data_IF_619144015849
#
_entry.id   IF_619144015849
#
_cell.length_a   1.000
_cell.length_b   1.000
_cell.length_c   1.000
_cell.angle_alpha   90.00
_cell.angle_beta   90.00
_cell.angle_gamma   90.00
#
_symmetry.space_group_name_H-M   'P 1'
#
loop_
_entity.id
_entity.type
_entity.pdbx_description
1 polymer ?
#
# COMPACT_ATOMS: atom_id res chain seq x y z
N UNK A 1 -5.05 -3.61 -19.78
CA UNK A 1 -5.75 -2.37 -20.92
C UNK A 1 -7.06 -1.91 -20.30
N UNK A 2 -7.47 -3.16 -20.45
CA UNK A 2 -8.90 -2.75 -19.85
C UNK A 2 -9.38 -2.08 -18.57
N UNK A 3 -8.40 -2.16 -17.65
CA UNK A 3 -8.84 -1.54 -16.70
C UNK A 3 -8.34 -0.38 -16.23
N UNK A 4 -7.69 0.55 -17.10
CA UNK A 4 -7.28 2.13 -17.42
C UNK A 4 -8.54 2.56 -17.71
N UNK A 5 -9.46 1.97 -18.83
CA UNK A 5 -10.42 2.36 -19.77
C UNK A 5 -11.73 2.17 -18.56
N UNK A 6 -11.79 1.52 -17.66
CA UNK A 6 -12.41 1.51 -16.81
C UNK A 6 -12.92 2.63 -15.67
N UNK A 7 -11.82 2.67 -14.98
CA UNK A 7 -11.97 4.12 -14.11
C UNK A 7 -12.21 5.43 -14.72
N UNK A 8 -13.70 5.69 -14.45
CA UNK A 8 -14.31 7.12 -15.00
C UNK A 8 -13.97 7.99 -14.05
N UNK A 9 -14.79 7.21 -12.99
CA UNK A 9 -14.71 7.84 -11.33
C UNK A 9 -13.84 8.30 -10.57
N UNK A 10 -14.12 9.47 -10.04
CA UNK A 10 -12.62 9.40 -8.83
C UNK A 10 -12.92 8.21 -7.91
N UNK A 11 -13.93 7.94 -7.32
CA UNK A 11 -14.50 7.30 -6.34
C UNK A 11 -13.59 5.86 -6.78
N UNK A 12 -13.99 5.47 -8.11
CA UNK A 12 -13.37 4.08 -8.51
C UNK A 12 -11.84 4.14 -8.54
N UNK A 13 -10.77 5.20 -8.74
CA UNK A 13 -9.73 5.51 -9.05
C UNK A 13 -8.69 5.35 -7.38
N UNK A 14 -10.01 5.91 -6.30
CA UNK A 14 -9.34 5.79 -4.84
C UNK A 14 -8.91 3.97 -4.40
N UNK A 15 -10.57 3.46 -4.40
CA UNK A 15 -10.59 2.28 -4.53
C UNK A 15 -9.40 1.94 -5.10
N UNK A 16 -9.30 1.52 -6.29
CA UNK A 16 -8.20 0.80 -7.26
C UNK A 16 -7.09 1.22 -6.38
N UNK A 17 -6.32 2.20 -6.19
CA UNK A 17 -5.02 3.07 -5.30
C UNK A 17 -5.19 2.02 -4.18
N UNK A 18 -6.37 2.56 -3.21
CA UNK A 18 -5.68 1.38 -2.23
C UNK A 18 -5.79 -0.01 -2.01
N UNK A 19 -6.43 -0.94 -2.90
CA UNK A 19 -6.72 -1.79 -3.21
C UNK A 19 -5.30 -2.57 -3.86
N UNK A 20 -4.62 -1.65 -4.95
CA UNK A 20 -3.11 -2.10 -5.11
C UNK A 20 -2.35 -1.88 -4.23
N UNK A 21 -2.26 -0.91 -3.40
CA UNK A 21 -1.10 -1.00 -2.07
C UNK A 21 -1.47 -2.15 -1.10
N UNK A 22 -2.66 -2.21 -0.49
CA UNK A 22 -3.04 -3.73 -0.22
C UNK A 22 -2.70 -5.14 -0.26
N UNK A 23 -2.67 -5.17 -2.02
CA UNK A 23 -2.28 -6.17 -2.55
C UNK A 23 -0.94 -7.03 -2.43
N UNK A 24 -1.41 -8.44 -2.26
CA UNK A 24 -0.17 -9.42 -2.17
C UNK A 24 1.38 -9.19 -3.65
N UNK A 25 0.58 -8.46 -4.54
CA UNK A 25 1.40 -8.30 -5.73
C UNK A 25 1.89 -6.98 -5.54
N UNK A 26 1.59 -6.16 -4.65
CA UNK A 26 2.53 -5.24 -4.30
C UNK A 26 3.15 -5.35 -3.58
N UNK A 27 3.56 -6.58 -3.45
CA UNK A 27 5.57 -7.12 -2.18
C UNK A 27 6.26 -6.19 -2.53
N UNK A 28 7.26 -5.48 -1.76
CA UNK A 28 8.41 -5.36 -1.94
C UNK A 28 9.57 -5.48 -2.63
N UNK A 29 10.71 -4.77 -3.61
CA UNK A 29 11.71 -5.47 -4.02
C UNK A 29 12.63 -5.94 -3.43
N UNK A 30 12.74 -5.36 -2.33
CA UNK A 30 13.84 -5.93 -1.35
C UNK A 30 13.49 -7.17 -0.21
N UNK A 31 12.50 -7.03 -0.01
CA UNK A 31 11.51 -8.63 0.28
C UNK A 31 11.75 -9.68 -0.44
N UNK A 32 11.64 -9.40 -1.81
CA UNK A 32 11.33 -10.22 -3.10
C UNK A 32 13.14 -10.76 -3.23
N UNK A 33 13.64 -9.82 -3.04
CA UNK A 33 15.55 -10.33 -3.27
C UNK A 33 16.06 -11.30 -2.56
N UNK A 34 15.32 -10.77 -1.34
CA UNK A 34 16.15 -11.74 0.48
C UNK A 34 15.31 -12.98 -0.34
N UNK A 35 14.34 -13.34 -0.17
CA UNK A 35 13.62 -14.69 -0.43
C UNK A 35 14.00 -15.44 -1.17
N UNK A 36 14.32 -14.81 -2.55
CA UNK A 36 14.14 -15.30 -3.97
C UNK A 36 15.99 -15.44 -4.40
N UNK A 37 17.00 -14.53 -4.08
CA UNK A 37 18.05 -14.26 -4.55
C UNK A 37 19.13 -14.23 -3.59
N UNK A 38 18.54 -14.21 -1.89
CA UNK A 38 19.70 -14.06 -1.05
C UNK A 38 20.25 -12.73 -0.54
N UNK A 39 19.58 -11.20 -1.51
CA UNK A 39 20.01 -10.14 -1.34
C UNK A 39 19.54 -9.20 -1.22
N UNK A 40 19.78 -8.29 -0.29
CA UNK A 40 18.73 -6.96 -0.28
C UNK A 40 18.67 -6.16 -1.19
N UNK A 41 19.70 -5.89 -1.98
CA UNK A 41 19.31 -4.55 -2.81
C UNK A 41 20.79 -5.26 -4.10
N UNK A 42 20.75 -4.74 -5.13
CA UNK A 42 21.72 -4.29 -6.59
C UNK A 42 22.31 -2.86 -6.24
N UNK A 43 21.66 -1.93 -5.28
CA UNK A 43 22.90 -0.71 -5.49
C UNK A 43 23.73 -0.92 -4.58
N UNK A 44 25.29 -0.70 -5.14
CA UNK A 44 26.42 -0.93 -5.11
C UNK A 44 27.34 -0.62 -3.62
N UNK A 45 26.01 0.99 -3.37
CA UNK A 45 26.28 1.21 -2.01
C UNK A 45 26.01 0.67 -0.75
N UNK A 46 25.26 -0.26 -0.93
CA UNK A 46 24.33 -1.68 0.13
C UNK A 46 24.94 -3.04 -0.10
N UNK A 47 25.98 -2.60 -0.77
CA UNK A 47 26.47 -4.23 -0.24
C UNK A 47 26.98 -4.89 0.99
N UNK A 48 26.86 -4.11 2.05
CA UNK A 48 27.32 -4.17 3.32
C UNK A 48 26.08 -5.25 3.71
N UNK A 49 24.89 -4.74 3.68
CA UNK A 49 23.40 -5.12 3.36
C UNK A 49 23.39 -6.99 2.86
N UNK A 50 23.71 -7.10 1.87
CA UNK A 50 23.84 -8.05 0.93
C UNK A 50 24.53 -9.19 1.69
N UNK A 51 25.92 -8.50 2.38
CA UNK A 51 26.86 -9.49 3.00
C UNK A 51 26.31 -10.03 4.40
N UNK A 52 25.52 -9.68 4.66
CA UNK A 52 24.93 -9.74 6.41
C UNK A 52 23.87 -11.18 5.53
N UNK A 53 23.40 -10.55 4.46
CA UNK A 53 21.85 -11.69 4.06
C UNK A 53 22.49 -12.57 3.62
N UNK A 54 23.63 -12.13 3.21
CA UNK A 54 24.48 -14.04 2.57
C UNK A 54 25.00 -15.17 3.86
N UNK A 55 25.14 -14.40 5.10
CA UNK A 55 25.53 -15.21 6.03
C UNK A 55 24.39 -15.70 6.51
N UNK A 56 23.25 -15.68 6.45
CA UNK A 56 22.16 -16.34 6.82
C UNK A 56 21.37 -17.36 6.17
N UNK A 57 21.34 -18.48 6.98
CA UNK A 57 20.72 -19.38 6.81
C UNK A 57 19.10 -18.91 5.71
N UNK A 58 18.17 -20.22 4.58
CA UNK A 58 18.00 -19.84 3.96
C UNK A 58 16.71 -19.74 4.95
N UNK A 59 16.08 -20.60 6.34
CA UNK A 59 15.11 -20.29 6.99
C UNK A 59 15.01 -18.80 8.06
N UNK A 60 16.16 -18.28 8.22
CA UNK A 60 16.59 -16.77 8.54
C UNK A 60 16.39 -16.01 6.99
N UNK A 61 16.69 -16.15 6.24
CA UNK A 61 16.44 -15.27 5.26
C UNK A 61 14.91 -15.14 4.83
N UNK A 62 13.92 -16.06 4.94
CA UNK A 62 12.55 -16.23 4.91
C UNK A 62 12.18 -15.48 5.85
N UNK A 63 12.26 -15.41 7.07
CA UNK A 63 12.33 -14.50 8.33
C UNK A 63 12.07 -13.24 8.27
N UNK A 64 13.68 -12.91 7.83
CA UNK A 64 14.00 -11.47 7.06
C UNK A 64 12.84 -11.09 6.12
N UNK A 65 12.24 -11.99 4.95
CA UNK A 65 11.55 -11.14 4.22
C UNK A 65 10.24 -10.70 4.57
N UNK A 66 9.81 -11.69 5.66
CA UNK A 66 8.79 -11.62 6.25
C UNK A 66 8.63 -10.18 7.16
N UNK A 67 9.60 -9.68 8.28
CA UNK A 67 10.13 -8.68 8.90
C UNK A 67 9.92 -7.32 7.73
N UNK A 68 10.90 -7.60 6.84
CA UNK A 68 10.44 -6.49 5.50
C UNK A 68 9.14 -6.23 5.15
N UNK A 69 8.45 -7.11 4.79
CA UNK A 69 6.65 -7.24 4.79
C UNK A 69 6.19 -6.08 5.39
N UNK A 70 6.33 -7.28 6.89
CA UNK A 70 5.49 -6.39 7.97
C UNK A 70 6.24 -4.76 8.14
N UNK A 71 7.58 -4.67 7.82
CA UNK A 71 7.56 -3.03 7.83
C UNK A 71 7.27 -2.11 6.45
N UNK A 72 7.20 -2.92 5.52
CA UNK A 72 6.59 -1.67 4.30
C UNK A 72 5.15 -1.95 4.74
N UNK A 73 4.22 -2.82 5.19
CA UNK A 73 3.26 -2.57 5.36
C UNK A 73 2.90 -1.41 6.70
N UNK A 74 3.73 -1.35 7.76
CA UNK A 74 3.46 -0.63 8.39
C UNK A 74 3.89 0.71 8.03
N UNK A 75 4.92 1.04 7.21
CA UNK A 75 5.56 1.89 7.07
C UNK A 75 4.38 3.03 5.51
N UNK A 76 3.86 2.08 4.84
CA UNK A 76 2.39 2.59 3.97
C UNK A 76 1.40 2.68 4.88
N UNK A 77 1.25 2.30 6.28
CA UNK A 77 -0.46 2.59 6.85
C UNK A 77 0.82 3.94 7.55
N UNK A 78 1.29 4.80 7.94
CA UNK A 78 2.11 5.64 8.73
C UNK A 78 1.99 7.09 7.53
N UNK A 79 2.45 6.47 6.49
CA UNK A 79 2.37 7.68 5.24
C UNK A 79 1.04 7.62 4.96
N UNK A 80 -0.14 6.84 5.09
CA UNK A 80 -1.35 7.19 4.62
C UNK A 80 -1.90 7.77 5.93
N UNK A 81 -1.92 7.43 7.39
CA UNK A 81 -1.99 8.19 8.43
C UNK A 81 -1.94 9.46 8.10
N UNK A 82 -0.33 9.77 7.97
CA UNK A 82 -0.27 11.32 7.54
C UNK A 82 -0.73 12.12 6.68
N UNK A 83 -1.36 11.76 5.51
CA UNK A 83 -1.77 11.93 4.66
C UNK A 83 -3.49 12.19 4.72
N UNK A 84 -3.97 11.32 5.75
CA UNK A 84 -5.09 11.59 6.69
C UNK A 84 -5.30 12.58 7.69
N UNK A 85 -4.22 13.07 8.05
CA UNK A 85 -4.18 14.05 8.63
C UNK A 85 -4.44 15.38 8.11
N UNK A 86 -3.53 15.60 7.26
CA UNK A 86 -4.00 16.40 6.45
C UNK A 86 -5.11 16.56 5.88
N UNK A 87 -5.45 15.66 5.12
CA UNK A 87 -6.95 15.65 5.00
C UNK A 87 -7.89 16.78 5.61
N UNK A 88 -7.31 15.95 6.91
CA UNK A 88 -8.92 16.06 8.21
C UNK A 88 -8.56 17.54 8.51
N UNK A 89 -7.59 18.04 9.00
CA UNK A 89 -7.45 19.31 9.40
C UNK A 89 -6.44 19.96 8.40
N UNK A 90 -5.92 20.01 7.15
CA UNK A 90 -5.27 20.64 6.88
C UNK A 90 -5.52 21.49 5.48
N UNK A 91 -6.71 20.56 5.26
CA UNK A 91 -7.48 20.87 3.69
C UNK A 91 -7.14 20.33 2.58
N UNK A 92 -6.01 19.21 2.77
CA UNK A 92 -5.52 18.15 1.57
C UNK A 92 -6.48 17.70 0.36
N UNK A 93 -6.73 17.86 -0.43
CA UNK A 93 -7.57 17.44 -1.14
C UNK A 93 -6.92 16.20 -2.63
N UNK A 94 -7.88 15.51 -3.21
CA UNK A 94 -6.88 15.06 -4.14
C UNK A 94 -7.70 15.07 -4.96
N UNK A 95 -7.43 14.76 -6.32
CA UNK A 95 -8.28 15.07 -8.01
C UNK A 95 -8.15 13.66 -8.90
N UNK A 96 -8.62 13.20 -9.86
CA UNK A 96 -8.77 12.08 -10.35
C UNK A 96 -9.18 12.72 -11.65
N UNK A 97 -8.47 13.30 -12.74
CA UNK A 97 -8.79 13.30 -14.10
C UNK A 97 -9.81 15.12 -13.79
N UNK A 98 -9.32 15.97 -12.95
CA UNK A 98 -9.88 17.20 -12.59
C UNK A 98 -11.00 16.80 -11.69
N UNK A 99 -12.07 15.80 -11.04
CA UNK A 99 -12.16 15.86 -10.31
C UNK A 99 -12.32 15.66 -8.92
N UNK A 100 -13.01 16.35 -7.71
CA UNK A 100 -12.48 15.74 -6.71
C UNK A 100 -12.80 14.32 -5.82
N UNK A 101 -11.73 13.44 -5.67
CA UNK A 101 -11.76 11.93 -5.18
C UNK A 101 -12.32 12.05 -3.64
N UNK A 102 -13.25 11.52 -3.64
CA UNK A 102 -13.92 10.67 -2.49
C UNK A 102 -12.23 10.11 -1.93
N UNK A 103 -12.26 10.53 -0.51
CA UNK A 103 -11.03 9.42 -0.22
C UNK A 103 -11.65 9.26 1.48
N UNK A 104 -10.90 8.49 2.36
CA UNK A 104 -11.58 8.06 3.67
C UNK A 104 -12.90 7.42 3.86
N UNK A 105 -13.21 6.30 2.71
CA UNK A 105 -14.41 5.62 2.63
C UNK A 105 -14.86 4.95 4.48
N UNK A 106 -14.10 4.31 5.12
CA UNK A 106 -14.07 3.82 6.21
C UNK A 106 -14.43 4.85 7.12
N UNK A 107 -14.05 6.36 7.14
CA UNK A 107 -14.43 6.87 8.39
C UNK A 107 -13.43 6.91 9.30
N UNK A 108 -12.17 5.72 9.09
CA UNK A 108 -10.86 6.06 10.09
C UNK A 108 -9.95 6.66 9.37
N UNK A 109 -9.83 7.35 8.46
CA UNK A 109 -8.88 7.97 7.41
C UNK A 109 -8.00 7.04 6.30
N UNK A 110 -7.40 7.14 5.77
CA UNK A 110 -6.62 6.66 4.10
C UNK A 110 -6.12 5.48 4.95
N UNK A 111 -5.65 5.03 5.89
CA UNK A 111 -4.71 4.40 6.66
C UNK A 111 -5.82 3.13 7.06
N UNK A 112 -6.90 3.41 7.99
CA UNK A 112 -8.18 2.43 7.72
C UNK A 112 -8.72 1.84 6.95
N UNK A 113 -9.14 2.55 5.59
CA UNK A 113 -9.32 2.14 4.76
C UNK A 113 -8.23 1.41 3.68
N UNK A 114 -6.55 1.62 4.40
CA UNK A 114 -5.68 0.63 3.65
C UNK A 114 -5.73 -0.73 4.57
N UNK A 115 -5.80 -0.91 6.11
CA UNK A 115 -5.83 -2.08 6.85
C UNK A 115 -7.05 -2.42 6.52
N UNK A 116 -7.64 -2.08 6.39
CA UNK A 116 -9.66 -2.72 5.97
C UNK A 116 -9.41 -3.55 4.87
N UNK A 117 -8.90 -2.87 3.94
CA UNK A 117 -8.60 -3.78 2.39
C UNK A 117 -7.40 -5.23 2.47
N UNK A 118 -6.43 -5.03 3.85
CA UNK A 118 -5.75 -5.80 3.88
C UNK A 118 -6.40 -7.64 4.86
N UNK A 119 -7.29 -6.72 5.13
CA UNK A 119 -8.58 -7.97 5.76
C UNK A 119 -9.71 -7.90 5.29
N UNK A 120 -9.72 -8.21 4.62
CA UNK A 120 -11.31 -8.61 3.54
C UNK A 120 -12.12 -7.55 3.61
N UNK A 121 -12.07 -6.37 4.37
CA UNK A 121 -13.24 -5.31 4.67
C UNK A 121 -13.66 -4.56 3.36
N UNK A 122 -15.06 -5.08 3.11
CA UNK A 122 -15.54 -4.79 1.46
C UNK A 122 -16.24 -3.00 1.68
N UNK A 123 -15.76 -2.91 0.33
CA UNK A 123 -16.02 -1.07 0.40
C UNK A 123 -17.35 -1.05 0.71
N UNK A 124 -17.74 0.23 1.18
CA UNK A 124 -18.97 0.75 0.96
C UNK A 124 -19.66 0.59 -0.33
N UNK A 125 -20.75 0.47 -0.35
CA UNK A 125 -22.00 0.14 -1.50
C UNK A 125 -22.24 1.97 -2.09
N UNK A 126 -22.18 2.49 -3.17
CA UNK A 126 -21.92 3.83 -3.50
C UNK A 126 -23.42 3.89 -3.58
N UNK A 127 -24.68 3.21 -3.85
CA UNK A 127 -25.83 3.52 -3.48
C UNK A 127 -26.12 3.64 -2.32
N UNK A 128 -25.50 3.11 -1.42
CA UNK A 128 -25.96 3.28 -0.27
C UNK A 128 -25.49 4.96 0.13
N UNK A 129 -24.85 5.60 -0.59
CA UNK A 129 -24.15 7.33 -0.21
C UNK A 129 -25.27 8.08 -0.85
N UNK A 130 -26.44 7.74 -1.94
CA UNK A 130 -26.91 8.98 -2.70
C UNK A 130 -28.83 8.40 -2.47
N UNK A 131 -28.88 7.40 -1.26
CA UNK A 131 -29.96 7.69 -0.72
C UNK A 131 -29.94 8.52 0.49
N UNK A 132 -29.20 9.67 0.79
CA UNK A 132 -29.03 10.06 1.94
C UNK A 132 -29.07 11.81 1.24
#
# INVERSE_FOLDING_TARGET
MCAKEQLSRPIEAYKAIIDQLAAETSQGVSEKLVAEQGIFSRAPDERVFNSFVQSLSAEQRELLAKILHAERTATIHDVLAVLSWWVQTGGLGFTFRGEAMPVDLSGMGLHGDYIGRRHDWEWPNDESSVGE
#
